data_IF_781623259279
#
_entry.id   IF_781623259279
#
_cell.length_a   1.000
_cell.length_b   1.000
_cell.length_c   1.000
_cell.angle_alpha   90.00
_cell.angle_beta   90.00
_cell.angle_gamma   90.00
#
_symmetry.space_group_name_H-M   'P 1'
#
loop_
_entity.id
_entity.type
_entity.pdbx_description
1 polymer ?
#
# COMPACT_ATOMS: atom_id res chain seq x y z
N UNK A 1 13.42 5.77 3.91
CA UNK A 1 14.62 4.65 4.72
C UNK A 1 14.46 4.78 5.99
N UNK A 2 14.02 5.63 6.56
CA UNK A 2 13.59 5.65 7.91
C UNK A 2 12.76 3.80 8.65
N UNK A 3 12.21 3.87 7.85
CA UNK A 3 10.98 2.51 7.76
C UNK A 3 11.53 0.96 7.08
N UNK A 4 12.90 1.88 6.12
CA UNK A 4 13.15 -0.26 6.28
C UNK A 4 15.00 0.24 6.05
N UNK A 5 15.44 -1.05 6.68
CA UNK A 5 17.05 -1.37 6.84
C UNK A 5 17.85 -1.37 5.27
N UNK A 6 17.15 -0.27 4.46
CA UNK A 6 17.96 -0.07 3.17
C UNK A 6 19.10 1.05 2.90
N UNK A 7 20.44 0.57 3.06
CA UNK A 7 21.69 1.33 3.10
C UNK A 7 21.14 2.19 2.19
N UNK A 8 22.11 3.30 2.56
CA UNK A 8 22.40 4.80 1.46
C UNK A 8 22.72 4.08 0.22
N UNK A 9 23.80 3.54 0.00
CA UNK A 9 24.22 3.41 -1.64
C UNK A 9 23.35 2.40 -2.25
N UNK A 10 21.95 2.43 -1.75
CA UNK A 10 21.04 1.56 -3.14
C UNK A 10 20.29 3.08 -3.47
N UNK A 11 20.68 2.70 -4.84
CA UNK A 11 19.88 3.77 -6.01
C UNK A 11 18.61 4.12 -5.48
N UNK A 12 17.94 5.14 -5.43
CA UNK A 12 16.77 5.47 -5.01
C UNK A 12 15.71 5.07 -6.83
N UNK A 13 16.21 5.76 -7.60
CA UNK A 13 15.45 5.05 -9.14
C UNK A 13 15.32 3.76 -9.46
N UNK A 14 16.53 2.36 -8.49
CA UNK A 14 15.88 1.55 -8.72
C UNK A 14 14.80 1.41 -8.15
N UNK A 15 14.36 1.32 -6.98
CA UNK A 15 13.05 1.51 -6.31
C UNK A 15 11.38 1.81 -6.61
N UNK A 16 12.14 2.96 -7.04
CA UNK A 16 11.01 4.12 -7.56
C UNK A 16 9.72 3.15 -8.66
N UNK A 17 9.75 2.21 -9.33
CA UNK A 17 8.98 1.03 -9.87
C UNK A 17 8.17 0.53 -8.83
N UNK A 18 8.90 -0.22 -7.87
CA UNK A 18 8.12 -1.13 -7.08
C UNK A 18 7.82 0.15 -5.71
N UNK A 19 8.03 1.30 -5.71
CA UNK A 19 6.94 2.47 -4.61
C UNK A 19 5.36 2.14 -5.75
N UNK A 20 5.86 2.58 -7.85
CA UNK A 20 4.45 3.17 -8.05
C UNK A 20 3.73 1.64 -8.02
N UNK A 21 4.59 0.55 -8.16
CA UNK A 21 3.80 -1.05 -8.56
C UNK A 21 2.77 -1.00 -6.65
N UNK A 22 3.53 -0.98 -6.09
CA UNK A 22 2.91 -1.09 -4.62
C UNK A 22 1.53 0.02 -4.18
N UNK A 23 2.08 1.39 -4.57
CA UNK A 23 0.87 2.18 -4.83
C UNK A 23 -0.65 1.67 -5.46
N UNK A 24 -0.06 1.06 -6.57
CA UNK A 24 -1.19 0.83 -7.76
C UNK A 24 -1.89 -0.43 -6.93
N UNK A 25 -1.24 -1.37 -6.52
CA UNK A 25 -1.65 -3.11 -6.57
C UNK A 25 -2.61 -3.26 -5.14
N UNK A 26 -2.00 -1.85 -4.10
CA UNK A 26 -2.74 -2.35 -2.40
C UNK A 26 -3.17 -0.31 -2.33
N UNK A 27 -2.91 0.56 -2.39
CA UNK A 27 -3.23 1.50 -2.10
C UNK A 27 -4.39 2.21 -2.90
N UNK A 28 -4.65 1.78 -4.15
CA UNK A 28 -5.78 2.31 -4.86
C UNK A 28 -6.54 1.87 -4.71
N UNK A 29 -6.32 0.44 -4.43
CA UNK A 29 -7.54 -0.96 -4.31
C UNK A 29 -7.90 -0.93 -3.09
N UNK A 30 -7.41 -0.31 -1.86
CA UNK A 30 -7.92 -0.02 -0.90
C UNK A 30 -8.40 0.99 -0.41
N UNK A 31 -7.98 2.21 -0.66
CA UNK A 31 -8.29 3.22 -0.59
C UNK A 31 -9.62 3.71 -1.66
N UNK A 32 -9.63 3.09 -2.71
CA UNK A 32 -10.46 3.60 -3.69
C UNK A 32 -10.18 4.70 -4.73
N UNK A 33 -10.63 5.03 -6.28
CA UNK A 33 -9.82 6.08 -6.49
C UNK A 33 -10.54 7.01 -5.82
N UNK A 34 -11.35 7.50 -5.57
CA UNK A 34 -12.01 8.89 -5.34
C UNK A 34 -10.84 9.53 -4.21
N UNK A 35 -10.93 8.41 -2.91
CA UNK A 35 -9.69 8.92 -1.63
C UNK A 35 -8.62 9.20 -2.01
N UNK A 36 -8.18 8.25 -3.26
CA UNK A 36 -6.59 8.32 -3.51
C UNK A 36 -6.17 9.24 -4.31
N UNK A 37 -7.05 9.59 -5.53
CA UNK A 37 -7.18 10.99 -6.23
C UNK A 37 -7.15 12.16 -5.05
N UNK A 38 -8.02 12.09 -4.24
CA UNK A 38 -7.95 13.22 -3.04
C UNK A 38 -6.40 13.68 -2.33
N UNK A 39 -5.88 12.62 -2.09
CA UNK A 39 -4.74 12.25 -2.08
C UNK A 39 -3.81 13.12 -2.52
N UNK A 40 -3.59 12.85 -3.81
CA UNK A 40 -2.82 13.39 -4.74
C UNK A 40 -2.70 14.89 -5.36
N UNK A 41 -4.26 15.03 -5.21
CA UNK A 41 -4.35 16.42 -5.46
C UNK A 41 -3.97 17.34 -4.14
N UNK A 42 -3.96 16.59 -2.47
CA UNK A 42 -3.83 17.49 -1.58
C UNK A 42 -1.67 17.72 -1.69
N UNK A 43 -1.56 16.51 -2.00
CA UNK A 43 0.19 16.71 -2.42
C UNK A 43 0.52 17.62 -3.43
N UNK A 44 -0.03 17.71 -4.42
CA UNK A 44 0.11 18.44 -5.76
C UNK A 44 0.18 20.26 -5.50
N UNK A 45 -0.91 20.08 -4.93
CA UNK A 45 -1.37 21.74 -4.19
C UNK A 45 -0.58 21.83 -3.18
N UNK A 46 0.14 21.02 -2.63
CA UNK A 46 1.09 21.27 -1.48
C UNK A 46 0.58 21.73 -0.12
N UNK A 47 -1.21 21.33 -0.16
CA UNK A 47 -1.66 21.83 0.91
C UNK A 47 -2.51 20.45 1.61
N UNK A 48 -0.86 19.79 2.04
CA UNK A 48 -1.34 18.66 3.04
C UNK A 48 -1.99 18.97 4.51
N UNK A 49 -0.73 20.06 4.50
CA UNK A 49 -0.52 20.44 6.31
C UNK A 49 -1.57 21.91 6.37
N UNK A 50 -2.43 22.49 5.17
CA UNK A 50 -3.15 23.35 5.87
C UNK A 50 -4.19 23.03 6.50
N UNK A 51 -4.94 23.86 7.09
CA UNK A 51 -6.47 23.85 8.05
C UNK A 51 -7.57 22.85 7.76
N UNK A 52 -7.57 22.02 7.73
CA UNK A 52 -9.00 21.32 7.58
C UNK A 52 -8.33 19.92 6.95
N UNK A 53 -7.00 19.64 6.74
CA UNK A 53 -6.73 18.81 5.95
C UNK A 53 -5.90 17.37 7.00
N UNK A 54 -5.64 17.83 8.29
CA UNK A 54 -5.05 17.31 9.59
C UNK A 54 -5.05 15.74 9.27
N UNK A 55 -6.52 15.15 9.07
CA UNK A 55 -6.82 13.72 8.92
C UNK A 55 -6.09 13.33 7.67
N UNK A 56 -6.11 14.07 6.58
CA UNK A 56 -5.45 13.62 5.23
C UNK A 56 -3.84 13.38 5.64
N UNK A 57 -3.53 14.45 6.53
CA UNK A 57 -1.95 14.64 7.01
C UNK A 57 -1.48 12.96 7.62
N UNK A 58 -2.20 12.86 8.37
CA UNK A 58 -1.93 11.90 9.74
C UNK A 58 -2.66 10.25 9.00
N UNK A 59 -3.19 10.19 7.86
CA UNK A 59 -2.97 9.17 6.93
C UNK A 59 -1.77 9.01 5.93
N UNK A 60 -1.56 10.24 5.59
CA UNK A 60 -0.32 10.24 5.04
C UNK A 60 1.23 9.82 5.59
N UNK A 61 1.35 10.30 6.66
CA UNK A 61 2.43 10.48 7.42
C UNK A 61 2.59 9.50 8.44
N UNK A 62 1.26 8.89 9.38
CA UNK A 62 1.89 7.84 10.10
C UNK A 62 1.34 6.24 9.62
N UNK A 63 0.42 6.34 8.12
CA UNK A 63 -0.14 4.74 8.03
C UNK A 63 0.33 4.87 6.97
N UNK A 64 0.36 5.33 5.89
CA UNK A 64 0.96 4.95 4.39
C UNK A 64 2.23 5.22 4.21
N UNK A 65 2.92 6.44 5.17
CA UNK A 65 4.42 6.28 4.97
C UNK A 65 5.19 5.20 5.63
N UNK A 66 4.28 4.50 7.23
CA UNK A 66 4.56 3.11 7.59
C UNK A 66 4.44 1.89 6.26
N UNK A 67 3.59 2.06 5.80
CA UNK A 67 3.11 0.44 4.55
C UNK A 67 3.44 0.33 3.44
N UNK A 68 3.66 1.73 2.94
CA UNK A 68 4.23 2.07 1.63
C UNK A 68 5.54 1.30 1.25
N UNK A 69 6.46 1.41 1.94
CA UNK A 69 8.01 1.42 1.62
C UNK A 69 8.61 -0.04 1.88
N UNK A 70 7.21 -0.72 2.83
CA UNK A 70 7.97 -2.38 3.35
C UNK A 70 7.18 -2.49 1.95
N UNK A 71 5.87 -2.79 1.56
CA UNK A 71 5.42 -3.24 0.22
C UNK A 71 6.19 -3.13 -1.17
N UNK A 72 6.74 -2.15 -1.07
CA UNK A 72 7.59 -1.52 -1.88
C UNK A 72 9.03 -2.71 -1.87
N UNK A 73 9.99 -2.93 -1.06
CA UNK A 73 10.48 -3.46 -0.74
C UNK A 73 10.20 -5.49 -0.76
N UNK A 74 8.77 -5.38 -0.34
CA UNK A 74 8.04 -6.93 -0.82
C UNK A 74 8.06 -6.88 -2.10
N UNK A 75 7.88 -6.13 -3.28
CA UNK A 75 7.46 -6.23 -4.51
C UNK A 75 9.44 -6.22 -4.97
N UNK A 76 10.28 -5.82 -4.45
CA UNK A 76 11.48 -5.20 -5.04
C UNK A 76 12.38 -6.68 -4.91
N UNK A 77 12.41 -7.32 -3.89
CA UNK A 77 13.27 -8.01 -3.83
C UNK A 77 13.69 -9.88 -4.62
N UNK A 78 12.21 -10.17 -5.21
CA UNK A 78 12.31 -10.84 -6.71
C UNK A 78 13.55 -10.26 -7.03
N UNK A 79 13.18 -8.76 -7.34
CA UNK A 79 14.08 -8.63 -8.63
C UNK A 79 15.78 -8.03 -9.00
N UNK A 80 15.92 -7.58 -6.94
CA UNK A 80 17.09 -7.20 -6.34
C UNK A 80 18.32 -8.31 -6.46
N UNK A 81 17.49 -9.45 -6.69
CA UNK A 81 18.36 -10.91 -6.54
C UNK A 81 18.94 -11.15 -8.01
N UNK A 82 18.14 -10.46 -9.15
CA UNK A 82 18.24 -10.97 -10.56
C UNK A 82 18.92 -10.41 -11.31
N UNK A 83 19.44 -9.78 -12.39
CA UNK A 83 19.51 -8.94 -13.66
C UNK A 83 19.18 -9.62 -14.74
N UNK A 84 18.06 -8.96 -15.45
CA UNK A 84 18.13 -9.35 -17.03
C UNK A 84 19.09 -8.52 -17.97
N UNK A 85 19.94 -9.33 -18.48
CA UNK A 85 20.77 -8.68 -19.59
C UNK A 85 21.07 -9.61 -20.44
N UNK A 86 21.10 -9.29 -21.77
CA UNK A 86 21.06 -9.49 -22.94
C UNK A 86 19.84 -11.44 -23.17
N UNK A 87 19.00 -10.88 -22.90
CA UNK A 87 17.94 -11.81 -22.93
C UNK A 87 17.90 -12.96 -22.10
N UNK A 88 18.98 -13.52 -21.02
CA UNK A 88 18.60 -13.95 -19.94
C UNK A 88 19.04 -13.09 -18.53
N UNK A 89 18.46 -13.95 -17.85
CA UNK A 89 17.90 -13.90 -16.23
C UNK A 89 19.54 -14.07 -15.56
N UNK A 90 20.28 -13.33 -14.81
CA UNK A 90 21.49 -13.66 -13.73
C UNK A 90 21.22 -13.82 -12.54
N UNK A 91 21.80 -14.20 -11.87
CA UNK A 91 21.99 -14.18 -9.90
C UNK A 91 22.92 -12.93 -9.77
N UNK A 92 22.74 -12.40 -9.05
CA UNK A 92 23.74 -11.08 -9.11
C UNK A 92 23.98 -11.59 -7.60
N UNK A 93 25.62 -11.51 -8.05
CA UNK A 93 26.21 -12.05 -7.14
C UNK A 93 27.41 -10.59 -6.40
N UNK A 94 27.43 -10.84 -5.18
CA UNK A 94 28.05 -9.07 -4.27
C UNK A 94 29.55 -9.43 -4.46
N UNK A 95 30.54 -8.71 -4.79
CA UNK A 95 32.04 -9.21 -4.37
C UNK A 95 32.49 -9.33 -2.98
N UNK A 96 31.16 -8.23 -1.87
CA UNK A 96 31.63 -7.74 -0.75
C UNK A 96 31.17 -8.25 0.42
N UNK A 97 29.68 -9.35 -0.13
CA UNK A 97 28.70 -10.24 0.94
C UNK A 97 28.03 -11.38 0.79
N UNK A 98 28.02 -12.19 1.43
CA UNK A 98 27.09 -13.62 0.82
C UNK A 98 25.72 -13.19 0.43
N UNK A 99 25.22 -13.82 -0.96
CA UNK A 99 24.01 -13.46 -1.02
C UNK A 99 22.97 -14.49 -0.01
N UNK A 100 22.20 -14.06 0.01
CA UNK A 100 20.70 -14.37 0.74
C UNK A 100 20.66 -16.00 0.15
N UNK A 101 20.35 -17.04 0.60
CA UNK A 101 19.72 -17.97 -0.33
C UNK A 101 18.41 -18.08 -0.85
N UNK A 102 17.86 -18.77 -1.37
CA UNK A 102 16.81 -18.61 -2.29
C UNK A 102 15.64 -18.49 -0.89
N UNK A 103 15.94 -19.70 -0.13
CA UNK A 103 14.57 -20.15 1.49
C UNK A 103 14.83 -18.46 2.41
N UNK A 104 15.37 -18.18 2.39
CA UNK A 104 16.19 -16.85 3.23
C UNK A 104 15.16 -15.82 2.67
N UNK A 105 15.57 -15.45 0.99
CA UNK A 105 14.46 -14.36 0.92
C UNK A 105 13.54 -14.29 0.78
N UNK A 106 12.93 -15.90 0.10
CA UNK A 106 11.32 -15.95 0.49
C UNK A 106 11.18 -15.57 1.69
N UNK A 107 11.75 -15.96 2.66
CA UNK A 107 11.25 -15.78 4.21
C UNK A 107 11.49 -14.80 4.61
N UNK A 108 11.93 -13.65 4.21
CA UNK A 108 12.27 -12.16 4.89
C UNK A 108 11.04 -11.44 3.56
N UNK A 109 10.78 -12.03 2.83
CA UNK A 109 9.73 -11.41 1.39
C UNK A 109 8.28 -11.91 2.25
N UNK A 110 8.15 -12.81 3.18
CA UNK A 110 6.90 -12.96 3.44
C UNK A 110 7.01 -12.26 4.84
N UNK A 111 8.30 -12.16 5.48
CA UNK A 111 7.98 -10.91 6.93
C UNK A 111 7.53 -9.48 6.53
N UNK A 112 8.40 -9.02 5.21
CA UNK A 112 7.53 -7.70 4.57
C UNK A 112 6.28 -8.16 4.31
N UNK A 113 5.64 -9.16 3.80
CA UNK A 113 4.20 -9.09 3.21
C UNK A 113 3.48 -8.93 4.66
N UNK A 114 3.57 -9.58 5.63
CA UNK A 114 2.50 -9.87 6.88
C UNK A 114 2.88 -8.58 7.81
N UNK A 115 4.29 -8.08 7.61
CA UNK A 115 4.40 -6.89 8.10
C UNK A 115 3.59 -5.47 7.50
N UNK A 116 3.69 -5.66 6.19
CA UNK A 116 2.86 -4.89 5.58
C UNK A 116 1.26 -4.86 5.71
N UNK A 117 0.30 -6.27 5.56
CA UNK A 117 -0.77 -6.39 5.48
C UNK A 117 -0.86 -6.16 6.65
N UNK A 118 -0.27 -6.20 8.11
CA UNK A 118 -0.76 -5.47 9.51
C UNK A 118 -0.80 -3.71 9.29
N UNK A 119 -0.22 -3.71 8.62
CA UNK A 119 -0.53 -1.82 8.63
C UNK A 119 -1.07 -1.12 7.72
N UNK A 120 -1.57 -2.59 6.82
CA UNK A 120 -2.62 -2.25 5.58
C UNK A 120 -3.95 -1.94 6.72
N UNK A 121 -3.70 -2.97 7.13
CA UNK A 121 -5.28 -3.09 8.31
C UNK A 121 -5.44 -2.37 9.42
N UNK A 122 -4.28 -1.85 9.71
CA UNK A 122 -4.44 -0.62 10.42
C UNK A 122 -5.15 0.69 9.67
N UNK A 123 -4.21 0.74 8.81
CA UNK A 123 -4.72 2.17 7.89
C UNK A 123 -6.56 1.69 7.85
N UNK A 124 -6.91 0.58 7.18
CA UNK A 124 -8.26 0.67 7.30
C UNK A 124 -9.14 1.09 8.61
N UNK A 125 -8.79 0.07 9.47
CA UNK A 125 -9.70 0.33 10.75
C UNK A 125 -9.67 2.39 11.14
N UNK A 126 -7.91 2.60 10.84
CA UNK A 126 -8.38 4.47 10.79
C UNK A 126 -9.06 4.89 9.99
N UNK A 127 -9.12 5.03 9.04
CA UNK A 127 -10.47 5.52 7.94
C UNK A 127 -11.61 4.92 8.41
N UNK A 128 -12.27 3.73 8.43
CA UNK A 128 -13.30 3.27 9.10
C UNK A 128 -13.97 3.95 10.45
N UNK A 129 -12.99 3.87 11.28
CA UNK A 129 -13.04 4.78 12.69
C UNK A 129 -13.52 6.47 12.43
N UNK A 130 -12.96 6.61 11.63
CA UNK A 130 -13.10 7.93 11.14
C UNK A 130 -13.56 8.38 10.03
N UNK A 131 -14.64 7.49 9.73
CA UNK A 131 -15.31 7.91 8.31
C UNK A 131 -15.69 9.25 7.59
N UNK A 132 -16.23 9.97 8.98
CA UNK A 132 -16.50 11.50 8.76
C UNK A 132 -15.82 11.88 8.31
N UNK A 133 -14.32 12.17 8.42
CA UNK A 133 -13.17 12.62 7.64
C UNK A 133 -13.10 12.27 6.81
N UNK A 134 -13.66 11.32 6.26
CA UNK A 134 -13.22 11.03 4.95
C UNK A 134 -14.40 10.35 3.93
N UNK A 135 -15.17 11.28 3.37
CA UNK A 135 -15.78 11.69 2.75
C UNK A 135 -15.86 10.77 1.59
N UNK A 136 -14.59 10.85 0.85
CA UNK A 136 -14.52 10.05 -0.50
C UNK A 136 -14.12 8.82 -0.45
N UNK A 137 -14.16 8.38 0.96
CA UNK A 137 -13.78 6.87 1.01
C UNK A 137 -15.25 5.84 0.97
N UNK A 138 -16.56 6.57 1.53
CA UNK A 138 -17.51 6.07 1.67
C UNK A 138 -18.37 6.46 -0.08
N UNK A 139 -18.47 7.63 -0.80
CA UNK A 139 -18.58 8.23 -1.58
C UNK A 139 -18.24 7.59 -2.53
N UNK A 140 -18.99 6.68 -3.53
CA UNK A 140 -18.35 6.31 -4.54
C UNK A 140 -18.82 7.02 -5.68
N UNK A 141 -17.99 8.34 -6.30
CA UNK A 141 -18.24 8.40 -7.86
C UNK A 141 -18.79 7.81 -8.93
N UNK A 142 -18.48 6.59 -8.95
CA UNK A 142 -18.77 5.27 -9.86
C UNK A 142 -17.24 5.40 -11.23
N UNK A 143 -16.04 6.14 -10.51
CA UNK A 143 -14.92 6.75 -11.65
C UNK A 143 -14.29 5.52 -11.92
N UNK A 144 -13.61 4.84 -11.21
CA UNK A 144 -13.22 3.06 -11.21
C UNK A 144 -13.35 2.18 -10.37
N UNK A 145 -12.48 2.42 -8.90
CA UNK A 145 -12.30 1.00 -8.29
C UNK A 145 -12.96 1.41 -6.89
N UNK A 146 -14.01 1.02 -6.30
CA UNK A 146 -14.23 0.88 -5.08
C UNK A 146 -13.12 0.87 -4.22
N UNK A 147 -13.36 1.10 -3.15
CA UNK A 147 -12.46 0.74 -1.90
C UNK A 147 -12.98 -0.81 -1.25
N UNK A 148 -11.89 -1.76 -1.31
CA UNK A 148 -11.93 -2.98 -1.48
C UNK A 148 -11.69 -3.18 0.36
N UNK A 149 -12.63 -3.81 1.26
CA UNK A 149 -12.57 -3.35 2.68
C UNK A 149 -12.60 -4.93 3.28
N UNK A 150 -12.40 -5.80 2.00
CA UNK A 150 -11.97 -7.73 2.32
C UNK A 150 -10.53 -7.53 3.08
N UNK A 151 -10.82 -7.87 4.15
CA UNK A 151 -8.95 -8.60 4.79
C UNK A 151 -8.94 -9.75 3.94
N UNK A 152 -8.15 -10.14 2.98
CA UNK A 152 -7.46 -11.14 2.62
C UNK A 152 -6.92 -11.96 4.21
N UNK A 153 -7.57 -13.40 4.34
CA UNK A 153 -7.39 -14.03 5.40
C UNK A 153 -6.86 -15.58 4.29
N UNK A 154 -6.12 -15.67 4.46
CA UNK A 154 -5.19 -17.29 4.54
C UNK A 154 -6.64 -18.13 3.42
N UNK A 155 -7.00 -18.07 2.51
CA UNK A 155 -8.22 -18.25 1.29
C UNK A 155 -9.44 -18.45 2.54
N UNK A 156 -9.67 -18.25 3.19
CA UNK A 156 -11.00 -17.67 4.12
C UNK A 156 -11.87 -16.18 3.71
N UNK A 157 -12.04 -16.14 2.68
CA UNK A 157 -13.23 -14.82 2.46
C UNK A 157 -14.01 -14.86 3.96
N UNK A 158 -13.58 -14.25 4.94
CA UNK A 158 -14.77 -13.49 5.69
C UNK A 158 -15.43 -13.02 5.34
N UNK A 159 -16.53 -12.51 4.15
CA UNK A 159 -17.09 -11.51 3.70
C UNK A 159 -17.35 -10.45 5.12
N UNK A 160 -16.80 -9.65 5.56
CA UNK A 160 -17.65 -8.57 6.79
C UNK A 160 -18.93 -8.16 5.85
N UNK A 161 -20.02 -8.45 6.39
CA UNK A 161 -21.54 -8.14 6.08
C UNK A 161 -21.41 -6.46 5.61
N UNK A 162 -20.92 -6.28 4.34
CA UNK A 162 -21.72 -4.77 3.73
C UNK A 162 -22.62 -4.26 4.49
N UNK A 163 -22.25 -3.09 5.21
CA UNK A 163 -23.85 -2.40 6.15
C UNK A 163 -24.19 -1.86 4.80
N UNK A 164 -24.48 -2.58 3.32
CA UNK A 164 -25.27 -1.50 2.21
C UNK A 164 -26.95 -1.43 3.23
N UNK A 165 -26.84 0.05 3.43
CA UNK A 165 -28.05 0.45 4.27
C UNK A 165 -29.14 0.31 3.13
N UNK A 166 -29.74 -0.96 3.41
CA UNK A 166 -30.68 -1.30 2.76
C UNK A 166 -32.37 -0.14 3.06
N UNK A 167 -32.42 0.74 2.07
CA UNK A 167 -33.44 1.68 2.51
C UNK A 167 -34.26 1.01 1.78
N UNK A 168 -35.69 0.63 3.43
CA UNK A 168 -36.55 0.18 3.61
C UNK A 168 -37.64 1.32 2.65
N UNK A 169 -37.73 1.54 1.52
CA UNK A 169 -38.75 2.32 0.73
C UNK A 169 -40.44 1.76 1.43
N UNK A 170 -40.62 2.15 2.91
CA UNK A 170 -42.25 1.59 2.61
C UNK A 170 -43.28 2.24 1.90
N UNK A 171 -43.61 1.24 1.08
CA UNK A 171 -44.74 1.89 0.21
C UNK A 171 -45.58 1.97 0.77
N UNK A 172 -46.29 3.23 0.83
CA UNK A 172 -47.96 3.48 1.60
C UNK A 172 -48.78 3.21 -0.38
#
# INVERSE_FOLDING_TARGET
KDSTAINLNVDVDLLLPYVRQAQKLWCETRLGTDLNNKLKDLIVAGTVGAVGNEAYKTLLDDYIGDFLPIMALYHAIPFLRFRVEGGNIYSKNSETGTALSTEEAQHFREECKNTGEYYLERMIDYICNNNSLFPEYSTNSGSDVDPDRNAYYNGMNLERPTQQGTRLTLRN
#
